data_IF_545024146946
#
_entry.id   IF_545024146946
#
_cell.length_a   1.000
_cell.length_b   1.000
_cell.length_c   1.000
_cell.angle_alpha   90.00
_cell.angle_beta   90.00
_cell.angle_gamma   90.00
#
_symmetry.space_group_name_H-M   'P 1'
#
loop_
_entity.id
_entity.type
_entity.pdbx_description
1 polymer ?
#
# COMPACT_ATOMS: atom_id res chain seq x y z
N UNK A 1 29.99 -1.87 -2.99
CA UNK A 1 28.50 -2.86 -3.19
C UNK A 1 27.26 -2.44 -2.41
N UNK A 2 27.59 -2.71 -1.33
CA UNK A 2 26.32 -2.07 -0.07
C UNK A 2 25.81 -0.61 -0.48
N UNK A 3 26.53 0.24 -0.47
CA UNK A 3 26.25 1.43 -0.69
C UNK A 3 25.03 1.72 -2.03
N UNK A 4 25.87 1.17 -2.94
CA UNK A 4 25.25 1.32 -4.67
C UNK A 4 23.84 0.95 -4.21
N UNK A 5 23.64 -0.60 -3.76
CA UNK A 5 22.57 -0.94 -3.21
C UNK A 5 21.46 -0.12 -2.73
N UNK A 6 22.00 0.27 -1.65
CA UNK A 6 21.26 1.11 -0.98
C UNK A 6 20.88 2.35 -2.00
N UNK A 7 21.39 2.59 -2.42
CA UNK A 7 20.78 3.91 -3.23
C UNK A 7 20.22 3.87 -4.43
N UNK A 8 20.43 2.54 -4.85
CA UNK A 8 19.18 1.93 -5.70
C UNK A 8 17.94 1.79 -5.31
N UNK A 9 17.99 1.02 -4.04
CA UNK A 9 17.14 0.83 -3.20
C UNK A 9 15.73 1.66 -3.00
N UNK A 10 16.84 2.76 -2.36
CA UNK A 10 16.03 4.39 -2.14
C UNK A 10 15.24 4.92 -3.26
N UNK A 11 15.86 5.27 -4.53
CA UNK A 11 15.29 5.54 -6.03
C UNK A 11 14.53 4.77 -6.49
N UNK A 12 14.27 3.85 -6.05
CA UNK A 12 13.04 3.21 -6.43
C UNK A 12 11.88 3.27 -4.94
N UNK A 13 12.22 3.49 -3.99
CA UNK A 13 11.39 3.68 -2.79
C UNK A 13 10.46 4.81 -3.27
N UNK A 14 11.56 5.71 -3.73
CA UNK A 14 11.22 6.93 -4.00
C UNK A 14 9.98 7.08 -5.24
N UNK A 15 10.39 6.53 -6.21
CA UNK A 15 9.34 6.41 -7.61
C UNK A 15 8.34 6.12 -6.93
N UNK A 16 8.25 4.67 -6.07
CA UNK A 16 6.50 3.84 -6.61
C UNK A 16 6.26 5.14 -5.24
N UNK A 17 6.97 6.23 -4.39
CA UNK A 17 6.44 6.87 -3.22
C UNK A 17 5.84 7.86 -4.45
N UNK A 18 6.12 8.63 -5.59
CA UNK A 18 5.55 9.69 -6.81
C UNK A 18 4.69 8.85 -7.37
N UNK A 19 4.63 7.88 -7.82
CA UNK A 19 3.73 6.65 -8.48
C UNK A 19 2.68 6.55 -7.32
N UNK A 20 2.89 6.49 -6.03
CA UNK A 20 1.36 6.03 -5.75
C UNK A 20 0.71 7.83 -5.17
N UNK A 21 1.67 8.92 -5.05
CA UNK A 21 0.94 10.06 -5.15
C UNK A 21 0.06 10.52 -6.12
N UNK A 22 0.41 10.23 -7.71
CA UNK A 22 -0.10 10.52 -8.52
C UNK A 22 -0.93 9.64 -8.51
N UNK A 23 -1.39 8.07 -8.46
CA UNK A 23 -2.05 7.50 -8.25
C UNK A 23 -3.61 7.89 -7.44
N UNK A 24 -3.11 8.83 -5.96
CA UNK A 24 -4.23 9.51 -4.96
C UNK A 24 -4.37 10.60 -5.79
N UNK A 25 -3.97 11.50 -6.63
CA UNK A 25 -4.48 12.48 -7.27
C UNK A 25 -5.22 12.07 -8.43
N UNK A 26 -5.18 11.15 -8.98
CA UNK A 26 -5.50 10.71 -9.83
C UNK A 26 -7.45 10.22 -9.96
N UNK A 27 -7.00 9.05 -8.66
CA UNK A 27 -8.76 8.70 -8.12
C UNK A 27 -9.05 10.04 -7.58
N UNK A 28 -8.92 11.06 -7.43
CA UNK A 28 -9.55 12.46 -6.45
C UNK A 28 -9.89 12.89 -7.75
N UNK A 29 -9.36 13.02 -9.14
CA UNK A 29 -10.21 13.46 -10.44
C UNK A 29 -11.02 12.28 -10.86
N UNK A 30 -10.98 11.19 -10.22
CA UNK A 30 -11.93 10.10 -10.84
C UNK A 30 -13.17 10.25 -9.91
N UNK A 31 -13.39 10.09 -8.68
CA UNK A 31 -14.06 10.75 -7.68
C UNK A 31 -15.09 11.97 -8.41
N UNK A 32 -14.74 13.22 -8.76
CA UNK A 32 -14.95 14.28 -9.21
C UNK A 32 -15.84 13.89 -10.72
N UNK A 33 -15.36 13.27 -11.22
CA UNK A 33 -15.30 12.98 -12.45
C UNK A 33 -17.00 11.96 -12.47
N UNK A 34 -16.85 10.86 -11.85
CA UNK A 34 -18.04 10.14 -11.59
C UNK A 34 -19.01 10.80 -11.09
N UNK A 35 -19.09 11.88 -9.94
CA UNK A 35 -20.15 12.61 -9.28
C UNK A 35 -20.59 13.91 -10.51
N UNK A 36 -19.84 14.60 -11.14
CA UNK A 36 -20.27 15.23 -11.95
C UNK A 36 -21.35 14.54 -13.39
N UNK A 37 -20.59 13.41 -13.63
CA UNK A 37 -21.47 12.70 -14.74
C UNK A 37 -22.65 11.84 -14.16
N UNK A 38 -22.59 11.76 -12.68
CA UNK A 38 -24.21 10.92 -12.54
C UNK A 38 -25.17 12.26 -11.94
N UNK A 39 -24.80 13.38 -11.13
CA UNK A 39 -25.88 14.48 -11.57
C UNK A 39 -26.37 14.86 -12.71
N UNK A 40 -25.83 14.46 -13.62
CA UNK A 40 -26.08 14.70 -15.38
C UNK A 40 -27.28 13.72 -15.13
N UNK A 41 -27.47 12.29 -14.84
CA UNK A 41 -28.09 11.51 -15.33
C UNK A 41 -28.85 10.75 -14.22
N UNK A 42 -29.72 11.50 -13.29
CA UNK A 42 -30.48 11.20 -12.10
C UNK A 42 -29.54 10.65 -11.18
N UNK A 43 -28.49 9.97 -11.16
CA UNK A 43 -27.64 9.66 -9.69
C UNK A 43 -27.87 7.99 -10.45
N UNK A 44 -27.30 7.76 -11.63
CA UNK A 44 -27.33 6.69 -12.40
C UNK A 44 -25.71 6.95 -13.27
N UNK A 45 -25.40 5.98 -13.40
CA UNK A 45 -23.58 6.00 -13.56
C UNK A 45 -24.11 4.85 -14.78
N UNK A 46 -23.66 4.87 -16.26
CA UNK A 46 -23.78 4.09 -17.43
C UNK A 46 -22.15 3.55 -17.67
N UNK A 47 -21.76 2.15 -16.84
CA UNK A 47 -20.78 1.57 -17.73
C UNK A 47 -21.07 1.08 -18.76
N UNK A 48 -20.70 1.38 -20.01
CA UNK A 48 -20.62 1.09 -21.11
C UNK A 48 -19.01 -0.48 -21.71
N UNK A 49 -19.66 -1.46 -21.57
CA UNK A 49 -18.78 -2.35 -22.04
C UNK A 49 -18.88 -2.51 -23.28
N UNK A 50 -19.41 -2.10 -24.34
CA UNK A 50 -19.44 -2.09 -25.75
C UNK A 50 -20.58 -3.13 -26.26
N UNK A 51 -20.28 -4.27 -25.44
CA UNK A 51 -21.52 -5.88 -25.76
C UNK A 51 -22.56 -5.42 -24.74
N UNK A 52 -22.38 -4.56 -22.95
CA UNK A 52 -23.62 -4.38 -22.74
C UNK A 52 -23.09 -2.74 -22.06
N UNK A 53 -24.51 -2.43 -21.55
CA UNK A 53 -24.28 -1.34 -20.94
C UNK A 53 -25.12 -1.37 -19.50
N UNK A 54 -24.62 -1.03 -18.20
CA UNK A 54 -24.95 -1.55 -16.86
C UNK A 54 -24.86 0.13 -16.47
N UNK A 55 -26.46 0.30 -15.64
CA UNK A 55 -26.65 1.25 -15.03
C UNK A 55 -26.45 0.90 -13.45
N UNK A 56 -25.53 1.52 -13.24
CA UNK A 56 -25.51 1.33 -11.75
C UNK A 56 -25.52 2.59 -10.55
N UNK A 57 -26.34 2.46 -9.40
CA UNK A 57 -26.21 4.24 -8.76
C UNK A 57 -24.31 4.89 -8.42
N UNK A 58 -24.33 5.58 -8.79
CA UNK A 58 -23.14 6.35 -8.75
C UNK A 58 -22.27 6.64 -7.48
N UNK A 59 -22.76 6.26 -6.69
CA UNK A 59 -22.24 5.93 -5.25
C UNK A 59 -21.48 4.48 -5.16
N UNK A 60 -21.79 3.68 -5.95
CA UNK A 60 -20.74 2.46 -6.22
C UNK A 60 -19.24 2.39 -6.54
N UNK A 61 -19.05 3.43 -8.01
CA UNK A 61 -17.55 3.59 -8.47
C UNK A 61 -17.16 4.40 -8.01
N UNK A 62 -17.68 5.59 -6.46
CA UNK A 62 -16.85 6.84 -5.78
C UNK A 62 -16.46 5.76 -4.92
N UNK A 63 -17.33 4.81 -4.06
CA UNK A 63 -16.61 3.95 -2.72
C UNK A 63 -15.49 3.03 -3.50
N UNK A 64 -15.72 2.57 -4.29
CA UNK A 64 -14.31 1.94 -5.27
C UNK A 64 -13.26 2.87 -5.76
N UNK A 65 -13.44 4.12 -6.07
CA UNK A 65 -12.32 4.53 -6.00
C UNK A 65 -11.44 5.30 -4.78
N UNK A 66 -12.82 5.67 -3.47
CA UNK A 66 -12.19 5.85 -2.29
C UNK A 66 -11.55 4.82 -1.82
N UNK A 67 -11.46 3.55 -2.07
CA UNK A 67 -11.16 2.40 -1.58
C UNK A 67 -9.14 2.31 -2.54
N UNK A 68 -9.91 2.32 -3.46
CA UNK A 68 -8.31 2.50 -4.03
C UNK A 68 -7.50 3.67 -3.22
N UNK A 69 -7.75 5.12 -3.53
CA UNK A 69 -7.02 5.93 -2.46
C UNK A 69 -6.60 5.70 -1.87
N UNK A 70 -7.15 4.97 -0.53
CA UNK A 70 -6.70 4.59 0.41
C UNK A 70 -5.84 3.52 0.73
N UNK A 71 -5.54 2.65 -0.49
CA UNK A 71 -4.94 1.87 -0.95
C UNK A 71 -3.04 2.33 -1.29
N UNK A 72 -3.61 3.38 -2.14
CA UNK A 72 -2.29 4.30 -2.41
C UNK A 72 -1.86 5.00 -1.42
N UNK A 73 -2.36 5.49 -0.53
CA UNK A 73 -2.17 6.41 0.85
C UNK A 73 -1.11 5.19 1.69
N UNK A 74 -1.86 4.18 1.68
CA UNK A 74 -1.20 3.30 3.10
C UNK A 74 -0.12 2.96 1.76
N UNK A 75 0.26 2.50 0.79
CA UNK A 75 1.40 2.03 0.02
C UNK A 75 2.44 3.63 0.13
N UNK A 76 2.19 4.96 -0.07
CA UNK A 76 2.56 6.19 0.06
C UNK A 76 3.31 6.50 1.95
N UNK A 77 2.52 5.82 2.62
CA UNK A 77 3.01 5.78 3.79
C UNK A 77 4.50 4.76 3.99
N UNK A 78 3.97 3.32 3.54
CA UNK A 78 5.13 2.40 3.30
C UNK A 78 6.33 3.32 2.86
N UNK A 79 5.81 3.23 1.87
CA UNK A 79 7.60 4.06 1.14
C UNK A 79 8.33 5.01 2.00
N UNK A 80 7.48 5.83 2.49
CA UNK A 80 7.83 7.02 3.02
C UNK A 80 8.77 6.66 4.45
N UNK A 81 8.31 5.72 4.71
CA UNK A 81 9.00 4.75 6.12
C UNK A 81 10.29 4.24 5.50
N UNK A 82 10.45 3.45 4.53
CA UNK A 82 11.62 2.84 3.89
C UNK A 82 12.48 3.83 3.30
N UNK A 83 11.83 4.99 3.02
CA UNK A 83 12.81 5.81 2.60
C UNK A 83 13.52 6.34 3.48
N UNK A 84 12.80 6.52 5.06
CA UNK A 84 14.00 6.71 5.96
C UNK A 84 14.76 6.20 6.29
N UNK A 85 14.41 4.60 6.45
CA UNK A 85 14.86 3.56 6.96
C UNK A 85 15.84 3.53 6.14
N UNK A 86 16.38 3.72 4.76
CA UNK A 86 17.78 3.53 3.70
C UNK A 86 18.06 4.84 4.04
N UNK A 87 17.95 5.78 4.59
CA UNK A 87 18.97 6.98 4.63
C UNK A 87 19.45 6.44 6.17
N UNK A 88 18.89 6.05 7.18
CA UNK A 88 19.71 5.84 8.47
C UNK A 88 20.52 4.71 8.28
N UNK A 89 20.53 3.90 7.44
CA UNK A 89 21.52 2.67 6.60
C UNK A 89 22.70 3.27 5.75
N UNK A 90 22.32 3.78 5.35
CA UNK A 90 23.29 5.17 4.48
C UNK A 90 24.14 5.54 5.14
N UNK A 91 23.80 6.63 6.20
CA UNK A 91 24.37 7.27 7.39
C UNK A 91 25.20 5.63 8.07
N UNK A 92 25.05 4.90 8.03
CA UNK A 92 25.51 3.75 9.14
C UNK A 92 24.87 3.46 10.50
N UNK A 93 23.60 4.22 10.56
CA UNK A 93 22.53 4.23 11.55
C UNK A 93 22.35 3.10 11.71
N UNK A 94 22.34 1.30 11.75
CA UNK A 94 21.59 0.30 12.24
C UNK A 94 20.80 0.47 13.26
N UNK A 95 21.56 0.19 13.87
CA UNK A 95 20.78 -0.35 15.27
C UNK A 95 20.48 0.48 16.23
N UNK A 96 18.88 1.92 15.84
CA UNK A 96 18.84 2.48 16.48
C UNK A 96 16.98 2.47 16.71
N UNK A 97 16.63 2.62 18.04
CA UNK A 97 15.43 2.62 18.01
C UNK A 97 14.10 3.26 17.26
N UNK A 98 14.81 4.50 16.66
CA UNK A 98 13.86 4.86 15.53
C UNK A 98 13.50 4.06 14.21
N UNK A 99 15.26 3.22 13.82
CA UNK A 99 14.93 2.37 12.69
C UNK A 99 13.30 1.06 13.15
N UNK A 100 13.65 0.43 14.30
CA UNK A 100 12.60 -0.53 14.65
C UNK A 100 11.17 0.41 14.94
N UNK A 101 11.09 1.34 15.56
CA UNK A 101 9.69 2.26 15.20
C UNK A 101 9.50 1.98 13.70
N UNK A 102 10.40 2.49 12.81
CA UNK A 102 10.19 2.68 11.42
C UNK A 102 9.40 1.48 10.87
N UNK A 103 10.30 0.37 10.95
CA UNK A 103 10.03 -1.03 10.66
C UNK A 103 8.42 -1.36 11.07
N UNK A 104 8.55 -1.38 12.65
CA UNK A 104 7.08 -1.43 13.30
C UNK A 104 5.82 -0.97 12.50
N UNK A 105 6.24 0.29 11.96
CA UNK A 105 5.02 0.86 11.46
C UNK A 105 4.85 0.37 9.87
N UNK A 106 5.34 0.20 9.80
CA UNK A 106 5.77 -0.46 8.01
C UNK A 106 4.84 -1.50 8.11
N UNK A 107 5.39 -2.76 9.02
CA UNK A 107 4.78 -4.02 9.73
C UNK A 107 2.89 -3.51 9.63
N UNK A 108 2.42 -2.78 10.36
CA UNK A 108 1.24 -2.25 10.78
C UNK A 108 0.31 -1.90 9.39
N UNK A 109 1.34 -1.05 8.29
CA UNK A 109 0.91 -0.50 7.29
C UNK A 109 0.53 -1.32 6.39
N UNK A 110 1.94 -2.62 6.19
CA UNK A 110 1.06 -3.94 5.41
C UNK A 110 0.16 -5.05 5.71
N UNK A 111 0.24 -4.98 6.93
CA UNK A 111 -1.17 -5.77 7.29
C UNK A 111 -2.25 -4.91 6.99
N UNK A 112 -2.52 -3.68 7.25
CA UNK A 112 -3.27 -2.63 7.21
C UNK A 112 -3.87 -2.82 5.31
N UNK A 113 -3.05 -3.06 4.75
CA UNK A 113 -2.91 -3.06 3.19
C UNK A 113 -3.42 -4.28 3.36
N UNK A 114 -2.86 -5.51 3.08
CA UNK A 114 -3.33 -6.38 2.79
C UNK A 114 -4.94 -6.91 3.32
N UNK A 115 -5.08 -6.49 4.57
CA UNK A 115 -6.93 -6.14 5.28
C UNK A 115 -8.20 -5.58 4.38
N UNK A 116 -7.10 -4.08 4.04
CA UNK A 116 -8.05 -3.75 2.93
C UNK A 116 -8.29 -3.98 1.45
N UNK A 117 -7.03 -5.04 1.04
CA UNK A 117 -7.16 -5.64 -0.21
C UNK A 117 -8.31 -6.67 -0.07
N UNK A 118 -8.58 -7.61 1.23
CA UNK A 118 -9.09 -8.95 1.43
C UNK A 118 -10.15 -8.35 1.55
N UNK A 119 -11.04 -7.35 2.51
CA UNK A 119 -12.23 -6.96 2.19
C UNK A 119 -12.97 -6.01 1.14
N UNK A 120 -11.92 -5.52 0.04
CA UNK A 120 -12.75 -5.19 -0.81
C UNK A 120 -12.92 -6.06 -1.80
N UNK A 121 -12.17 -6.82 -2.10
CA UNK A 121 -12.57 -7.99 -3.07
C UNK A 121 -13.51 -8.77 -2.39
N UNK A 122 -13.36 -9.23 -1.19
CA UNK A 122 -15.01 -10.01 -0.67
C UNK A 122 -16.37 -9.34 -0.77
N UNK A 123 -16.16 -7.44 -0.59
CA UNK A 123 -17.43 -7.22 -1.09
C UNK A 123 -17.95 -6.82 -2.17
N UNK A 124 -16.31 -6.62 -3.28
CA UNK A 124 -16.88 -6.82 -4.67
C UNK A 124 -17.33 -7.84 -5.11
N UNK A 125 -17.08 -9.24 -4.59
CA UNK A 125 -17.25 -10.46 -5.16
C UNK A 125 -18.65 -10.68 -4.32
N UNK A 126 -19.21 -10.48 -3.43
CA UNK A 126 -20.91 -10.55 -2.91
C UNK A 126 -21.53 -10.20 -3.53
N UNK A 127 -21.16 -8.50 -3.70
CA UNK A 127 -22.13 -8.07 -4.81
C UNK A 127 -22.38 -8.69 -6.26
N UNK A 128 -21.91 -10.08 -6.95
CA UNK A 128 -22.20 -10.41 -7.49
C UNK A 128 -22.10 -9.29 -8.79
N UNK A 129 -20.68 -8.71 -8.57
CA UNK A 129 -20.56 -7.96 -10.08
C UNK A 129 -19.76 -8.63 -10.99
N UNK A 130 -20.52 -9.66 -11.74
CA UNK A 130 -19.93 -10.80 -12.35
C UNK A 130 -19.58 -10.56 -13.46
N UNK A 131 -19.17 -9.50 -14.02
CA UNK A 131 -17.66 -8.94 -14.71
C UNK A 131 -16.56 -8.44 -14.17
N UNK A 132 -16.77 -8.03 -12.95
CA UNK A 132 -15.67 -7.97 -12.29
C UNK A 132 -14.78 -8.77 -11.51
N UNK A 133 -15.14 -9.79 -11.38
CA UNK A 133 -14.82 -10.96 -10.40
C UNK A 133 -13.94 -11.64 -10.65
N UNK A 134 -13.53 -11.68 -12.65
CA UNK A 134 -12.10 -12.07 -12.79
C UNK A 134 -10.91 -11.14 -12.57
N UNK A 135 -10.83 -9.98 -11.88
CA UNK A 135 -10.22 -8.93 -11.48
C UNK A 135 -10.00 -9.05 -10.37
N UNK A 136 -10.76 -9.82 -9.60
CA UNK A 136 -10.64 -10.25 -8.11
C UNK A 136 -10.73 -11.28 -7.73
N UNK A 137 -10.06 -12.58 -7.99
CA UNK A 137 -9.97 -13.82 -7.82
C UNK A 137 -9.71 -13.84 -6.26
N UNK A 138 -10.51 -14.77 -5.65
CA UNK A 138 -10.17 -14.65 -4.11
C UNK A 138 -8.45 -15.81 -4.34
N UNK A 139 -7.77 -15.57 -5.16
CA UNK A 139 -6.91 -16.03 -5.30
C UNK A 139 -5.69 -15.77 -4.17
N UNK A 140 -5.24 -17.12 -3.09
CA UNK A 140 -4.11 -16.62 -2.36
C UNK A 140 -3.29 -16.43 -2.20
N UNK A 141 -3.19 -16.57 -4.04
CA UNK A 141 -1.79 -16.66 -4.79
C UNK A 141 -1.59 -15.12 -4.91
N UNK A 142 -2.74 -13.98 -4.90
CA UNK A 142 -2.55 -12.66 -5.22
C UNK A 142 -2.07 -11.39 -3.78
N UNK A 143 -1.73 -12.19 -2.88
CA UNK A 143 -1.63 -11.80 -1.33
C UNK A 143 -0.47 -12.49 -1.32
N UNK A 144 0.06 -13.70 -1.86
CA UNK A 144 1.50 -14.58 -1.32
C UNK A 144 2.16 -13.30 -1.37
N UNK A 145 2.77 -12.42 -1.81
CA UNK A 145 3.61 -11.36 -1.98
C UNK A 145 3.59 -10.68 -0.51
N UNK A 146 2.56 -9.93 -0.27
CA UNK A 146 1.75 -8.99 1.20
C UNK A 146 2.35 -9.95 2.24
N UNK A 147 2.28 -11.24 1.71
CA UNK A 147 2.78 -12.25 3.34
C UNK A 147 4.41 -12.34 3.61
N UNK A 148 4.48 -12.77 2.57
CA UNK A 148 6.25 -13.03 2.28
C UNK A 148 6.93 -11.38 3.04
N UNK A 149 6.64 -10.25 2.17
CA UNK A 149 6.83 -8.71 2.77
C UNK A 149 6.81 -8.97 4.63
N UNK A 150 5.44 -8.90 4.71
CA UNK A 150 5.26 -9.45 6.32
C UNK A 150 6.17 -9.90 6.53
N UNK A 151 6.35 -11.46 6.68
CA UNK A 151 7.16 -12.09 7.26
C UNK A 151 8.87 -11.56 7.42
N UNK A 152 9.26 -10.88 5.52
CA UNK A 152 10.47 -9.88 5.85
C UNK A 152 10.58 -9.01 7.23
N UNK A 153 9.77 -8.52 7.20
CA UNK A 153 9.47 -7.46 7.81
C UNK A 153 9.66 -7.37 9.09
N UNK A 154 9.07 -8.31 10.20
CA UNK A 154 9.08 -9.35 11.00
C UNK A 154 10.19 -9.82 11.66
N UNK A 155 10.91 -10.40 10.72
CA UNK A 155 12.14 -10.88 10.80
C UNK A 155 13.28 -9.55 11.25
N UNK A 156 13.13 -8.82 9.80
CA UNK A 156 14.04 -7.48 10.44
C UNK A 156 13.83 -6.91 11.75
N UNK A 157 12.67 -6.87 11.92
CA UNK A 157 12.39 -5.93 13.41
C UNK A 157 13.00 -6.96 14.55
N UNK A 158 13.29 -8.40 14.70
CA UNK A 158 13.32 -9.30 15.41
C UNK A 158 15.11 -8.78 15.64
N UNK A 159 15.58 -8.53 14.21
CA UNK A 159 17.33 -8.78 13.87
C UNK A 159 17.38 -7.43 14.76
N UNK A 160 16.71 -6.41 14.24
CA UNK A 160 17.41 -4.86 14.75
C UNK A 160 16.74 -4.67 16.82
N UNK A 161 15.89 -5.30 16.63
CA UNK A 161 15.80 -5.31 17.89
C UNK A 161 17.22 -5.73 19.35
N UNK A 162 17.59 -7.19 18.53
CA UNK A 162 18.60 -7.91 18.88
C UNK A 162 19.91 -6.98 19.04
N UNK A 163 20.27 -7.31 17.68
CA UNK A 163 21.28 -5.83 17.44
C UNK A 163 21.40 -4.71 18.09
N UNK A 164 20.20 -4.01 18.46
CA UNK A 164 20.22 -2.97 19.23
C UNK A 164 20.75 -3.34 21.24
N UNK A 165 19.80 -4.03 21.58
CA UNK A 165 20.31 -4.76 22.75
C UNK A 165 21.63 -4.74 23.10
N UNK A 166 22.43 -5.54 22.22
CA UNK A 166 24.15 -6.16 22.04
C UNK A 166 24.64 -4.47 21.69
N UNK A 167 24.20 -3.65 20.85
CA UNK A 167 25.44 -2.17 20.70
C UNK A 167 25.45 -1.56 22.04
N UNK A 168 24.11 -1.64 22.71
CA UNK A 168 23.83 -0.72 24.35
C UNK A 168 24.66 -1.96 25.31
N UNK A 169 24.74 -2.90 25.03
CA UNK A 169 25.53 -3.83 26.70
C UNK A 169 26.80 -3.60 26.03
N UNK A 170 27.32 -3.55 24.60
CA UNK A 170 28.84 -3.16 24.59
C UNK A 170 28.72 -1.38 25.26
N UNK A 171 28.45 -1.05 25.04
CA UNK A 171 29.01 0.66 24.97
C UNK A 171 28.57 0.96 26.54
N UNK A 172 27.91 0.19 27.54
CA UNK A 172 27.63 -0.10 29.22
C UNK A 172 28.93 -0.51 29.65
N UNK A 173 29.79 -1.32 28.94
CA UNK A 173 30.92 -1.93 29.26
C UNK A 173 32.00 -1.12 29.53
N UNK A 174 32.38 -0.29 28.72
CA UNK A 174 33.19 0.20 27.93
C UNK A 174 33.55 1.59 29.38
#
# INVERSE_FOLDING_TARGET
MKEIALKVGREVVKIIRYLSLVGMILMGFGIFAVFFAGQNHGGLFTLDYGYQSVQISVWIPIVVLIMAMIIFYLLFRIMRALDKLLINFQDEEYFCSENINLLSKVLLYQILFTGIQLLVNISLNFSKIADASSLFDLSLKDYLVNVVFIIINDIAIIVLKRGYELQKDHDEII
#
